data_IF_276705382796
#
_entry.id   IF_276705382796
#
_cell.length_a   1.000
_cell.length_b   1.000
_cell.length_c   1.000
_cell.angle_alpha   90.00
_cell.angle_beta   90.00
_cell.angle_gamma   90.00
#
_symmetry.space_group_name_H-M   'P 1'
#
loop_
_entity.id
_entity.type
_entity.pdbx_description
1 polymer ?
#
# COMPACT_ATOMS: atom_id res chain seq x y z
N UNK A 1 20.84 -7.05 26.51
CA UNK A 1 19.36 -6.16 25.82
C UNK A 1 19.60 -6.76 24.64
N UNK A 2 18.57 -6.95 23.57
CA UNK A 2 18.60 -8.19 22.16
C UNK A 2 18.52 -6.96 20.84
N UNK A 3 19.65 -6.88 20.27
CA UNK A 3 19.84 -6.24 19.42
C UNK A 3 18.98 -6.54 17.76
N UNK A 4 17.98 -7.16 17.62
CA UNK A 4 17.38 -7.64 16.79
C UNK A 4 16.95 -6.76 15.51
N UNK A 5 17.56 -6.41 14.65
CA UNK A 5 17.54 -5.48 13.25
C UNK A 5 16.69 -6.20 12.25
N UNK A 6 16.27 -7.52 12.40
CA UNK A 6 15.61 -8.14 11.38
C UNK A 6 14.91 -9.54 11.97
N UNK A 7 14.02 -9.49 11.21
CA UNK A 7 13.14 -10.90 11.99
C UNK A 7 12.37 -11.58 10.48
N UNK A 8 12.69 -13.04 10.01
CA UNK A 8 11.91 -13.63 9.55
C UNK A 8 11.12 -14.86 9.90
N UNK A 9 10.37 -14.79 9.76
CA UNK A 9 8.78 -16.15 10.32
C UNK A 9 8.90 -16.53 9.31
N UNK A 10 8.88 -17.83 8.89
CA UNK A 10 8.93 -18.41 7.23
C UNK A 10 8.21 -19.48 7.82
N UNK A 11 7.44 -20.11 7.47
CA UNK A 11 6.69 -21.74 7.58
C UNK A 11 6.19 -21.94 8.69
N UNK A 12 5.82 -20.87 9.28
CA UNK A 12 5.61 -20.99 11.08
C UNK A 12 3.84 -21.80 11.16
N UNK A 13 3.72 -22.46 10.48
CA UNK A 13 2.60 -23.20 10.33
C UNK A 13 1.27 -23.12 11.59
N UNK A 14 2.06 -23.79 12.36
CA UNK A 14 1.04 -23.89 13.75
C UNK A 14 1.21 -22.28 14.51
N UNK A 15 1.61 -21.40 13.74
CA UNK A 15 1.56 -19.68 14.23
C UNK A 15 0.04 -19.93 14.40
N UNK A 16 -0.81 -19.10 15.31
CA UNK A 16 -2.01 -18.83 15.44
C UNK A 16 -2.15 -16.94 15.22
N UNK A 17 -1.11 -17.05 16.08
CA UNK A 17 -1.15 -15.17 15.79
C UNK A 17 -0.07 -14.87 16.32
N UNK A 18 0.81 -13.46 15.71
CA UNK A 18 1.84 -12.92 15.20
C UNK A 18 2.44 -12.48 16.65
N UNK A 19 3.80 -12.97 17.12
CA UNK A 19 4.12 -12.31 18.01
C UNK A 19 3.96 -10.86 18.19
N UNK A 20 3.83 -9.90 19.59
CA UNK A 20 4.44 -8.77 19.96
C UNK A 20 6.10 -8.03 19.35
N UNK A 21 5.92 -7.60 18.05
CA UNK A 21 7.01 -7.22 17.57
C UNK A 21 6.97 -5.85 17.73
N UNK A 22 6.05 -4.80 17.81
CA UNK A 22 6.26 -3.33 17.51
C UNK A 22 7.18 -2.75 18.72
N UNK A 23 7.57 -3.24 20.00
CA UNK A 23 7.90 -2.96 20.65
C UNK A 23 9.64 -2.61 20.64
N UNK A 24 9.78 -3.81 19.07
CA UNK A 24 11.63 -3.70 19.22
C UNK A 24 12.36 -2.25 18.59
N UNK A 25 13.19 -1.85 19.08
CA UNK A 25 13.59 -0.68 18.78
C UNK A 25 14.31 -0.31 17.78
N UNK A 26 15.19 -1.43 17.51
CA UNK A 26 15.96 -1.57 16.15
C UNK A 26 15.54 -2.00 15.11
N UNK A 27 14.57 -3.18 15.41
CA UNK A 27 14.09 -3.98 13.66
C UNK A 27 13.80 -2.79 12.67
N UNK A 28 14.55 -3.01 11.80
CA UNK A 28 14.23 -2.51 10.23
C UNK A 28 13.56 -3.36 9.79
N UNK A 29 13.69 -4.90 9.54
CA UNK A 29 13.47 -5.27 8.39
C UNK A 29 12.57 -6.72 9.01
N UNK A 30 11.37 -6.95 8.57
CA UNK A 30 10.06 -7.92 9.62
C UNK A 30 9.73 -8.44 8.01
N UNK A 31 9.70 -9.84 7.77
CA UNK A 31 9.68 -10.57 6.62
C UNK A 31 8.48 -11.63 7.51
N UNK A 32 7.11 -11.88 7.27
CA UNK A 32 6.03 -12.93 7.42
C UNK A 32 5.73 -13.56 6.54
N UNK A 33 6.60 -14.90 6.11
CA UNK A 33 5.89 -15.47 5.13
C UNK A 33 5.41 -16.77 5.76
N UNK A 34 4.34 -17.58 5.07
CA UNK A 34 3.65 -19.06 4.95
C UNK A 34 3.46 -19.51 6.30
N UNK A 35 2.50 -18.38 7.38
CA UNK A 35 1.95 -17.83 8.31
C UNK A 35 0.60 -18.53 8.35
N UNK A 36 0.30 -19.57 7.83
CA UNK A 36 -0.95 -20.35 7.04
C UNK A 36 -2.14 -19.81 8.32
N UNK A 37 -1.92 -20.41 9.02
CA UNK A 37 -3.38 -20.04 10.59
C UNK A 37 -3.26 -18.88 11.12
N UNK A 38 -2.58 -18.28 10.46
CA UNK A 38 -2.88 -16.78 11.05
C UNK A 38 -3.81 -16.08 10.06
N UNK A 39 -4.79 -15.36 11.17
CA UNK A 39 -6.16 -14.88 10.71
C UNK A 39 -6.23 -13.61 10.99
N UNK A 40 -5.49 -12.81 11.41
CA UNK A 40 -5.69 -11.46 11.82
C UNK A 40 -4.29 -10.71 12.30
N UNK A 41 -3.40 -9.40 12.04
CA UNK A 41 -2.87 -9.11 12.22
C UNK A 41 -3.97 -7.70 13.49
N UNK A 42 -3.67 -8.22 14.74
CA UNK A 42 -4.42 -7.47 16.14
C UNK A 42 -3.49 -6.60 16.25
N UNK A 43 -3.52 -5.66 17.39
CA UNK A 43 -3.30 -4.18 17.88
C UNK A 43 -1.94 -4.70 18.13
N UNK A 44 -1.95 -6.29 19.26
CA UNK A 44 -0.67 -6.57 20.22
C UNK A 44 0.37 -6.68 19.04
N UNK A 45 0.63 -7.09 17.66
CA UNK A 45 1.71 -6.93 16.79
C UNK A 45 2.27 -5.50 16.92
N UNK A 46 1.46 -4.21 17.04
CA UNK A 46 2.44 -3.09 17.52
C UNK A 46 2.81 -2.66 18.90
N UNK A 47 2.52 -3.34 19.67
CA UNK A 47 2.83 -3.47 20.92
C UNK A 47 2.15 -2.63 22.02
N UNK A 48 0.62 -2.41 21.28
CA UNK A 48 -0.56 -1.65 21.86
C UNK A 48 -0.91 -2.95 23.10
N UNK A 49 -0.85 -2.28 24.55
CA UNK A 49 -1.38 -2.94 25.32
C UNK A 49 -2.91 -3.00 25.19
N UNK A 50 -3.88 -3.86 25.05
CA UNK A 50 -5.51 -3.30 25.49
C UNK A 50 -5.60 -2.55 26.65
N UNK A 51 -5.82 -1.70 26.59
CA UNK A 51 -6.57 -0.19 26.84
C UNK A 51 -7.95 -0.49 27.43
N UNK A 52 -7.82 -1.79 28.32
CA UNK A 52 -9.60 -1.65 28.91
C UNK A 52 -8.75 -1.53 30.44
N UNK A 53 -8.48 -0.65 30.88
CA UNK A 53 -8.43 -0.11 32.56
C UNK A 53 -8.62 1.28 32.59
N UNK A 54 -9.65 1.39 33.09
CA UNK A 54 -9.82 3.08 33.71
C UNK A 54 -8.83 2.74 34.71
N UNK A 55 -7.75 3.74 34.76
CA UNK A 55 -7.70 4.55 35.80
C UNK A 55 -6.20 5.71 35.23
N UNK A 56 -6.93 7.05 35.58
CA UNK A 56 -6.02 8.26 35.93
C UNK A 56 -4.51 8.35 35.69
N UNK A 57 -4.86 9.74 35.17
CA UNK A 57 -3.44 10.96 35.24
C UNK A 57 -2.51 10.23 35.64
N UNK A 58 -1.63 9.59 34.42
CA UNK A 58 -0.61 9.67 34.18
C UNK A 58 0.34 10.48 32.86
N UNK A 59 1.01 10.62 32.62
CA UNK A 59 1.56 11.70 31.29
C UNK A 59 1.38 10.85 30.26
N UNK A 60 1.10 11.25 29.16
CA UNK A 60 1.15 10.50 28.05
C UNK A 60 2.18 10.43 27.18
N UNK A 61 3.16 9.37 27.75
CA UNK A 61 4.15 8.63 26.71
C UNK A 61 3.31 7.62 25.90
N UNK A 62 3.44 8.37 24.38
CA UNK A 62 3.01 7.87 23.27
C UNK A 62 3.59 6.51 23.12
N UNK A 63 3.35 5.42 23.31
CA UNK A 63 4.62 4.37 22.64
C UNK A 63 4.15 4.24 21.03
N UNK A 64 5.52 4.56 20.56
CA UNK A 64 5.43 4.58 18.97
C UNK A 64 5.86 2.98 18.93
N UNK A 65 4.64 2.38 17.99
CA UNK A 65 5.03 1.25 17.26
C UNK A 65 5.63 1.27 16.05
N UNK A 66 7.20 -0.10 16.33
CA UNK A 66 8.18 -0.05 15.21
C UNK A 66 8.77 1.26 14.65
N UNK A 67 9.39 1.80 15.86
CA UNK A 67 10.15 3.09 15.63
C UNK A 67 11.42 3.06 14.38
N UNK A 68 11.99 1.66 13.93
CA UNK A 68 12.70 1.78 13.00
C UNK A 68 12.62 1.05 12.11
N UNK A 69 11.32 -0.19 11.63
CA UNK A 69 10.87 -0.52 11.03
C UNK A 69 11.32 0.45 9.57
N UNK A 70 11.76 -0.48 8.37
CA UNK A 70 11.74 -0.03 6.97
C UNK A 70 11.34 -0.52 5.89
N UNK A 71 10.67 -1.98 6.67
CA UNK A 71 10.74 -3.03 5.31
C UNK A 71 9.53 -4.11 5.92
N UNK A 72 8.36 -3.90 5.60
CA UNK A 72 7.22 -5.40 6.36
C UNK A 72 6.52 -5.90 4.45
N UNK A 73 7.35 -7.06 4.96
CA UNK A 73 6.95 -8.11 3.90
C UNK A 73 5.90 -9.15 4.59
N UNK A 74 4.55 -8.95 3.98
CA UNK A 74 3.49 -10.28 4.56
C UNK A 74 3.04 -11.38 3.04
N UNK A 75 3.36 -12.12 3.14
CA UNK A 75 3.73 -13.35 2.61
C UNK A 75 3.30 -14.78 2.41
N UNK A 76 2.47 -14.95 1.51
CA UNK A 76 1.66 -16.39 1.89
C UNK A 76 1.17 -16.69 2.96
N UNK A 77 0.44 -16.00 3.57
CA UNK A 77 -0.92 -15.52 4.32
C UNK A 77 -2.60 -16.03 3.73
N UNK A 78 -2.63 -17.00 3.33
CA UNK A 78 -3.77 -17.36 2.21
C UNK A 78 -5.36 -17.22 3.45
N UNK A 79 -5.27 -17.58 4.86
CA UNK A 79 -5.86 -17.28 5.93
C UNK A 79 -6.01 -15.86 6.64
N UNK A 80 -5.26 -14.81 6.22
CA UNK A 80 -4.93 -13.93 6.87
C UNK A 80 -6.42 -13.11 6.18
N UNK A 81 -7.29 -12.60 7.16
CA UNK A 81 -8.47 -11.99 6.70
C UNK A 81 -8.68 -10.41 6.91
N UNK A 82 -8.13 -10.19 8.14
CA UNK A 82 -8.00 -8.95 9.24
C UNK A 82 -6.68 -8.15 9.29
N UNK A 83 -6.38 -6.98 9.19
CA UNK A 83 -5.32 -6.51 9.89
C UNK A 83 -5.60 -4.96 10.36
N UNK A 84 -5.57 -5.05 11.26
CA UNK A 84 -5.99 -3.51 12.49
C UNK A 84 -5.36 -2.51 11.60
N UNK A 85 -5.36 -1.54 12.40
CA UNK A 85 -4.73 -0.16 11.84
C UNK A 85 -4.45 0.17 13.04
N UNK A 86 -3.14 0.42 12.88
CA UNK A 86 -2.11 1.14 13.68
C UNK A 86 -2.76 2.45 15.16
N UNK A 87 -3.02 2.23 16.12
CA UNK A 87 -3.30 3.49 16.70
C UNK A 87 -2.22 4.12 16.82
N UNK A 88 -2.70 5.37 15.82
CA UNK A 88 -1.51 6.47 15.56
C UNK A 88 -2.14 7.98 16.10
N UNK A 89 -1.90 8.82 17.16
CA UNK A 89 -2.09 9.89 17.95
C UNK A 89 -1.60 11.16 16.90
N UNK A 90 -2.05 11.86 16.56
CA UNK A 90 -2.03 13.16 15.34
C UNK A 90 -0.52 13.16 15.79
N UNK A 91 0.10 12.93 16.39
CA UNK A 91 1.70 13.53 17.06
C UNK A 91 2.63 12.26 16.29
N UNK A 92 2.10 11.32 15.59
CA UNK A 92 2.97 10.26 15.01
C UNK A 92 3.57 10.57 13.40
N UNK A 93 4.12 11.46 13.44
CA UNK A 93 4.99 11.67 11.87
C UNK A 93 5.76 10.91 11.79
N UNK A 94 6.42 9.48 12.00
CA UNK A 94 7.38 8.77 12.20
C UNK A 94 7.28 7.44 11.99
N UNK A 95 6.59 7.05 11.03
CA UNK A 95 7.05 5.80 10.17
C UNK A 95 7.96 5.67 9.55
N UNK A 96 9.12 4.95 9.85
CA UNK A 96 10.53 4.64 8.88
C UNK A 96 10.10 3.95 8.00
N UNK A 97 8.63 3.44 7.57
CA UNK A 97 8.32 2.42 6.65
C UNK A 97 8.75 2.98 5.37
N UNK A 98 9.64 2.07 4.50
CA UNK A 98 10.26 2.66 3.34
C UNK A 98 9.67 1.62 2.28
N UNK A 99 9.07 0.36 2.28
CA UNK A 99 8.90 -0.74 2.00
C UNK A 99 7.92 -1.00 2.56
N UNK A 100 6.62 -1.65 1.93
CA UNK A 100 5.49 -2.14 2.25
C UNK A 100 5.13 -3.23 1.20
N UNK A 101 5.13 -4.60 1.66
CA UNK A 101 5.22 -5.65 0.48
C UNK A 101 4.37 -6.67 0.99
N UNK A 102 3.13 -6.80 0.44
CA UNK A 102 1.92 -7.67 0.46
C UNK A 102 1.53 -8.73 -1.20
N UNK A 103 2.19 -10.06 -0.37
CA UNK A 103 2.03 -11.24 -1.35
C UNK A 103 1.01 -12.38 -1.43
N UNK A 104 0.01 -13.04 -2.19
CA UNK A 104 -0.73 -14.11 -2.15
C UNK A 104 -0.98 -14.26 -0.51
N UNK A 105 -2.50 -12.88 -0.01
CA UNK A 105 -2.80 -12.26 1.14
C UNK A 105 -4.40 -12.60 0.69
N UNK A 106 -4.73 -13.73 0.09
CA UNK A 106 -5.84 -14.31 -1.08
C UNK A 106 -7.51 -13.46 -0.08
N UNK A 107 -7.35 -13.83 1.24
CA UNK A 107 -8.46 -13.77 2.28
C UNK A 107 -8.38 -11.85 2.67
N UNK A 108 -7.34 -10.97 2.62
CA UNK A 108 -7.57 -10.01 3.34
C UNK A 108 -8.53 -9.08 2.44
N UNK A 109 -9.35 -8.64 2.98
CA UNK A 109 -10.16 -7.89 2.50
C UNK A 109 -9.89 -5.83 2.64
N UNK A 110 -9.13 -5.73 3.78
CA UNK A 110 -8.99 -4.13 3.88
C UNK A 110 -7.32 -4.17 4.04
N UNK A 111 -6.66 -3.33 3.48
CA UNK A 111 -5.37 -2.69 4.16
C UNK A 111 -5.36 -1.51 5.05
N UNK A 112 -4.99 -1.82 6.52
CA UNK A 112 -4.91 -0.36 7.72
C UNK A 112 -4.34 0.88 6.53
N UNK A 113 -5.01 1.84 7.02
CA UNK A 113 -4.63 3.06 6.47
C UNK A 113 -2.98 3.31 6.98
N UNK A 114 -2.35 4.16 5.86
CA UNK A 114 -0.37 4.06 5.95
C UNK A 114 -0.39 5.52 6.68
N UNK A 115 -1.67 5.90 7.95
CA UNK A 115 -1.07 7.51 8.34
C UNK A 115 0.21 7.49 8.96
N UNK A 116 1.03 8.48 8.51
CA UNK A 116 2.77 8.56 8.90
C UNK A 116 3.87 7.85 8.39
N UNK A 117 3.10 7.23 6.96
CA UNK A 117 3.75 6.95 6.09
C UNK A 117 4.55 7.80 4.97
N UNK A 118 3.88 8.77 4.94
CA UNK A 118 3.73 9.81 4.27
C UNK A 118 5.43 10.50 3.32
N UNK A 119 6.13 10.56 4.59
CA UNK A 119 7.15 10.76 3.88
C UNK A 119 8.60 9.84 3.95
N UNK A 120 8.24 8.53 3.84
CA UNK A 120 9.27 7.68 3.78
C UNK A 120 9.10 6.59 3.57
N UNK A 121 7.28 6.34 2.98
CA UNK A 121 7.02 4.95 2.45
C UNK A 121 7.96 5.41 0.76
N UNK A 122 8.41 4.65 0.14
CA UNK A 122 8.46 4.59 -1.18
C UNK A 122 8.19 3.35 -1.72
N UNK A 123 7.88 2.08 -1.56
CA UNK A 123 7.07 1.41 -2.36
C UNK A 123 6.05 0.65 -2.43
N UNK A 124 5.61 0.75 -2.36
CA UNK A 124 4.27 0.03 -2.04
C UNK A 124 3.96 -1.41 -2.97
N UNK A 125 3.77 -2.69 -2.92
CA UNK A 125 3.43 -3.63 -3.41
C UNK A 125 2.79 -4.97 -2.97
N UNK A 126 1.39 -4.72 -3.95
CA UNK A 126 0.13 -5.19 -3.53
C UNK A 126 0.31 -6.54 -4.62
N UNK A 127 -0.06 -7.58 -4.34
CA UNK A 127 0.07 -8.86 -4.82
C UNK A 127 -0.91 -10.37 -4.55
N UNK A 128 -2.10 -10.59 -5.45
CA UNK A 128 -2.69 -11.67 -5.24
C UNK A 128 -3.58 -11.70 -4.06
N UNK A 129 -3.75 -10.12 -3.83
CA UNK A 129 -5.02 -9.95 -2.36
C UNK A 129 -6.77 -9.75 -3.31
N UNK A 130 -7.17 -11.30 -3.33
CA UNK A 130 -8.64 -11.45 -4.20
C UNK A 130 -9.15 -11.54 -3.57
N UNK A 131 -9.52 -11.07 -2.04
CA UNK A 131 -10.73 -10.17 -1.31
C UNK A 131 -10.92 -8.97 -1.29
N UNK A 132 -9.56 -8.26 -1.46
CA UNK A 132 -9.14 -6.49 -1.25
C UNK A 132 -9.85 -6.20 -2.92
N UNK A 133 -10.92 -5.42 -1.90
CA UNK A 133 -11.90 -4.35 -2.48
C UNK A 133 -11.43 -2.91 -2.92
N UNK A 134 -10.88 -2.28 -2.39
CA UNK A 134 -9.89 -1.25 -2.01
C UNK A 134 -8.79 -0.69 -1.52
N UNK A 135 -7.90 0.21 -1.86
CA UNK A 135 -7.24 0.64 -1.20
C UNK A 135 -6.97 1.78 -0.14
N UNK A 136 -6.31 1.69 0.36
CA UNK A 136 -6.20 3.00 2.04
C UNK A 136 -6.56 4.42 1.06
N UNK A 137 -7.42 4.65 1.58
CA UNK A 137 -7.78 6.10 1.15
C UNK A 137 -6.97 7.92 1.38
N UNK A 138 -6.14 7.73 2.39
CA UNK A 138 -4.95 7.88 2.56
C UNK A 138 -3.61 7.66 1.81
N UNK A 139 -3.71 6.84 0.86
CA UNK A 139 -3.22 7.38 -0.61
C UNK A 139 -1.92 7.84 -1.14
N UNK A 140 -2.76 9.69 -1.42
CA UNK A 140 -2.67 10.76 -1.61
C UNK A 140 -1.72 11.34 -0.57
N UNK A 141 -1.66 10.64 0.50
CA UNK A 141 -0.86 11.14 1.71
C UNK A 141 0.28 10.42 1.56
N UNK A 142 0.77 9.91 0.92
CA UNK A 142 2.23 9.27 0.53
C UNK A 142 2.90 10.19 -0.61
N UNK A 143 3.32 11.33 0.12
CA UNK A 143 4.32 12.31 -0.75
C UNK A 143 5.72 11.75 -1.19
N UNK A 144 6.61 10.35 -0.46
CA UNK A 144 7.39 9.89 -0.92
C UNK A 144 7.37 8.62 -1.67
N UNK A 145 6.25 9.00 -2.26
CA UNK A 145 5.97 7.21 -3.00
C UNK A 145 6.88 7.08 -4.87
N UNK A 146 7.69 6.19 -4.96
CA UNK A 146 8.08 6.42 -6.22
C UNK A 146 7.76 5.02 -6.84
N UNK A 147 7.16 4.14 -6.13
CA UNK A 147 6.59 2.58 -6.63
C UNK A 147 5.27 2.14 -6.27
N UNK A 148 4.13 2.25 -6.78
CA UNK A 148 2.68 1.62 -6.55
C UNK A 148 2.84 0.58 -7.57
N UNK A 149 2.81 -0.75 -7.27
CA UNK A 149 2.61 -2.33 -7.96
C UNK A 149 1.47 -3.09 -7.21
N UNK A 150 0.46 -3.09 -8.06
CA UNK A 150 -0.62 -4.00 -7.99
C UNK A 150 -1.20 -4.82 -8.84
N UNK A 151 -0.94 -6.24 -7.82
CA UNK A 151 -1.33 -7.09 -9.33
C UNK A 151 -2.01 -8.42 -8.50
N UNK A 152 -2.84 -9.36 -9.65
CA UNK A 152 -3.70 -9.86 -9.42
C UNK A 152 -4.83 -9.99 -8.12
N UNK A 153 -5.07 -8.27 -7.67
CA UNK A 153 -6.41 -7.84 -6.81
C UNK A 153 -7.59 -8.12 -7.77
N UNK A 154 -7.93 -9.76 -7.74
CA UNK A 154 -9.19 -9.98 -8.81
C UNK A 154 -10.39 -8.78 -7.87
N UNK A 155 -11.11 -8.98 -6.29
CA UNK A 155 -12.08 -7.91 -6.68
C UNK A 155 -11.46 -6.52 -6.10
N UNK A 156 -10.38 -5.66 -6.83
CA UNK A 156 -10.44 -5.12 -6.00
C UNK A 156 -10.90 -4.06 -7.15
N UNK A 157 -11.68 -2.91 -6.60
CA UNK A 157 -13.04 -2.18 -7.45
C UNK A 157 -12.60 -0.73 -7.13
N UNK A 158 -11.76 -0.29 -6.39
CA UNK A 158 -11.55 1.46 -6.22
C UNK A 158 -10.01 1.25 -6.12
N UNK A 159 -9.39 2.65 -6.64
CA UNK A 159 -8.24 3.08 -5.81
C UNK A 159 -8.83 4.49 -5.17
N UNK A 160 -9.06 4.57 -3.75
CA UNK A 160 -9.48 5.90 -3.67
C UNK A 160 -8.53 7.00 -3.51
N UNK A 161 -9.28 8.22 -4.29
CA UNK A 161 -8.10 9.56 -4.17
C UNK A 161 -8.93 10.62 -3.77
N UNK A 162 -9.24 10.97 -2.60
CA UNK A 162 -10.04 12.24 -1.95
C UNK A 162 -9.66 13.32 -2.89
N UNK A 163 -10.10 13.97 -3.31
CA UNK A 163 -10.04 15.45 -3.58
C UNK A 163 -9.05 16.56 -2.92
N UNK A 164 -8.37 16.85 -3.35
CA UNK A 164 -7.76 18.20 -3.12
C UNK A 164 -6.51 17.62 -2.72
N UNK A 165 -5.78 15.89 -2.73
CA UNK A 165 -4.84 15.67 -2.40
C UNK A 165 -3.28 15.62 -3.46
N UNK A 166 -2.58 15.68 -3.43
CA UNK A 166 -1.19 16.15 -4.07
C UNK A 166 -0.15 15.06 -3.92
N UNK A 167 -0.30 14.32 -3.14
CA UNK A 167 0.92 13.42 -2.61
C UNK A 167 1.73 12.97 -3.33
N UNK A 168 1.33 12.21 -4.73
CA UNK A 168 1.86 11.21 -5.73
C UNK A 168 2.70 11.89 -6.68
N UNK A 169 3.67 12.67 -6.17
CA UNK A 169 4.41 13.60 -6.70
C UNK A 169 5.30 13.55 -6.96
N UNK A 170 5.81 12.50 -6.15
CA UNK A 170 7.24 11.95 -6.45
C UNK A 170 6.90 10.22 -7.23
N UNK A 171 6.05 9.87 -7.15
CA UNK A 171 5.78 8.49 -8.14
C UNK A 171 6.20 8.66 -9.53
N UNK A 172 7.35 7.06 -9.42
CA UNK A 172 7.81 7.00 -10.73
C UNK A 172 7.52 6.04 -11.32
N UNK A 173 6.67 5.08 -10.73
CA UNK A 173 6.46 3.63 -11.42
C UNK A 173 4.72 3.22 -10.96
N UNK A 174 4.03 3.81 -11.50
CA UNK A 174 2.54 2.85 -11.87
C UNK A 174 1.90 1.10 -12.35
N UNK A 175 1.98 0.78 -11.80
CA UNK A 175 1.77 -0.56 -12.16
C UNK A 175 0.96 -1.47 -11.81
N UNK A 176 -0.09 -1.89 -12.58
CA UNK A 176 -1.59 -2.30 -12.54
C UNK A 176 -1.72 -3.43 -12.97
N UNK A 177 -2.00 -4.66 -12.55
CA UNK A 177 -2.07 -5.68 -13.31
C UNK A 177 -3.24 -6.79 -12.83
N UNK A 178 -3.90 -7.47 -13.62
CA UNK A 178 -4.95 -8.19 -13.58
C UNK A 178 -5.78 -8.05 -12.46
N UNK A 179 -6.41 -6.58 -12.29
CA UNK A 179 -7.32 -6.68 -11.50
C UNK A 179 -8.68 -6.29 -11.99
N UNK A 180 -9.08 -7.67 -12.35
CA UNK A 180 -10.64 -7.89 -13.59
C UNK A 180 -12.00 -6.53 -12.95
N UNK A 181 -11.89 -6.50 -11.55
CA UNK A 181 -13.05 -5.62 -10.90
C UNK A 181 -12.45 -4.44 -11.09
N UNK A 182 -11.28 -3.92 -11.16
CA UNK A 182 -11.04 -2.37 -11.51
C UNK A 182 -12.08 -1.61 -12.55
N UNK A 183 -12.71 -0.88 -11.95
CA UNK A 183 -13.97 -0.30 -12.64
C UNK A 183 -12.87 1.31 -13.48
N UNK A 184 -12.17 1.76 -12.62
CA UNK A 184 -11.61 3.38 -12.58
C UNK A 184 -10.29 3.29 -11.98
N UNK A 185 -9.51 4.15 -12.83
CA UNK A 185 -8.11 4.99 -12.40
C UNK A 185 -8.77 6.62 -11.95
N UNK A 186 -8.30 6.65 -11.12
CA UNK A 186 -8.76 8.59 -10.31
C UNK A 186 -7.77 9.61 -11.33
N UNK A 187 -8.75 10.36 -11.80
CA UNK A 187 -8.09 11.49 -12.63
C UNK A 187 -6.76 12.64 -11.80
N UNK A 188 -7.77 12.52 -10.70
CA UNK A 188 -7.08 13.77 -9.53
C UNK A 188 -5.90 13.17 -9.48
N UNK A 189 -5.47 11.68 -9.35
CA UNK A 189 -4.63 10.60 -8.59
C UNK A 189 -3.46 10.80 -9.99
N UNK A 190 -4.17 10.78 -11.01
CA UNK A 190 -3.05 10.31 -11.69
C UNK A 190 -2.11 12.61 -12.49
N UNK A 191 -3.13 13.33 -12.27
CA UNK A 191 -3.47 14.80 -12.12
C UNK A 191 -1.86 15.06 -11.37
N UNK A 192 -2.01 14.38 -10.24
CA UNK A 192 -0.91 14.54 -9.06
C UNK A 192 0.67 13.84 -9.41
N UNK A 193 0.60 12.69 -10.35
CA UNK A 193 2.11 12.52 -10.62
C UNK A 193 2.76 13.46 -11.32
N UNK A 194 3.70 14.11 -11.38
CA UNK A 194 4.59 14.93 -11.85
C UNK A 194 6.07 14.41 -12.27
N UNK A 195 6.04 12.91 -11.75
CA UNK A 195 7.43 12.19 -12.03
C UNK A 195 7.48 11.21 -12.53
N UNK A 196 5.87 10.96 -13.05
CA UNK A 196 5.56 9.35 -13.42
C UNK A 196 7.01 9.27 -14.67
N UNK A 197 7.65 8.11 -14.54
CA UNK A 197 8.04 7.51 -15.73
C UNK A 197 8.17 6.31 -16.18
N UNK A 198 7.04 5.49 -15.94
CA UNK A 198 6.47 4.05 -16.40
C UNK A 198 4.99 4.02 -15.92
N UNK A 199 4.03 3.71 -16.43
CA UNK A 199 3.33 3.18 -16.75
C UNK A 199 2.52 2.03 -17.27
N UNK A 200 2.06 1.26 -16.36
CA UNK A 200 1.44 -0.27 -17.04
C UNK A 200 -0.07 -0.68 -16.25
N UNK A 201 -0.33 -0.85 -17.25
CA UNK A 201 -2.00 -1.00 -16.72
C UNK A 201 -2.35 -2.02 -18.03
N UNK A 202 -2.52 -3.58 -17.44
CA UNK A 202 -2.73 -4.46 -17.86
C UNK A 202 -3.77 -5.86 -17.54
N UNK A 203 -4.49 -6.72 -18.38
CA UNK A 203 -5.55 -7.54 -17.54
C UNK A 203 -6.32 -7.13 -16.70
N UNK A 204 -6.92 -5.45 -16.83
CA UNK A 204 -8.24 -5.20 -16.22
C UNK A 204 -9.47 -4.87 -17.06
N UNK A 205 -10.19 -6.42 -16.99
CA UNK A 205 -11.28 -5.95 -17.80
C UNK A 205 -12.54 -5.40 -17.41
N UNK A 206 -12.70 -4.67 -16.25
CA UNK A 206 -13.94 -3.84 -15.84
C UNK A 206 -13.13 -2.64 -16.52
N UNK A 207 -12.09 -1.92 -16.34
CA UNK A 207 -11.10 -0.86 -16.60
C UNK A 207 -11.65 -0.78 -18.27
N UNK A 208 -12.74 -0.20 -18.95
CA UNK A 208 -12.96 -0.08 -20.10
C UNK A 208 -12.68 1.43 -20.91
N UNK A 209 -12.58 2.27 -20.00
CA UNK A 209 -12.15 3.64 -20.15
C UNK A 209 -10.75 4.19 -19.38
N UNK A 210 -9.64 4.54 -19.97
CA UNK A 210 -8.65 5.18 -19.20
C UNK A 210 -8.92 6.95 -19.23
N UNK A 211 -8.95 7.56 -18.25
CA UNK A 211 -8.89 8.85 -17.89
C UNK A 211 -8.45 10.14 -18.58
N UNK A 212 -9.52 11.42 -18.88
CA UNK A 212 -9.21 12.10 -19.80
C UNK A 212 -7.26 12.78 -19.77
N UNK A 213 -6.72 12.82 -20.28
CA UNK A 213 -5.10 13.31 -20.71
C UNK A 213 -5.03 14.91 -20.53
N UNK A 214 -6.17 15.34 -21.17
CA UNK A 214 -5.70 17.09 -21.12
C UNK A 214 -5.56 17.27 -19.76
N UNK A 215 -4.35 18.27 -19.94
CA UNK A 215 -3.61 18.52 -18.37
C UNK A 215 -2.94 17.42 -17.50
N UNK A 216 -2.68 16.28 -18.36
CA UNK A 216 -1.87 15.24 -17.22
C UNK A 216 0.01 15.94 -17.62
N UNK A 217 0.34 15.89 -16.51
CA UNK A 217 1.54 16.65 -16.44
C UNK A 217 3.32 15.43 -16.76
N UNK A 218 2.25 14.28 -16.37
CA UNK A 218 3.21 12.78 -16.05
C UNK A 218 3.69 12.72 -17.85
N UNK A 219 3.10 13.31 -19.01
CA UNK A 219 3.06 13.04 -20.12
C UNK A 219 4.52 13.54 -20.63
N UNK A 220 4.75 14.48 -20.31
CA UNK A 220 6.47 15.03 -19.98
C UNK A 220 7.47 14.46 -19.58
N UNK A 221 7.24 13.52 -19.01
CA UNK A 221 8.20 12.53 -17.92
C UNK A 221 8.33 11.61 -18.24
N UNK A 222 6.86 10.97 -18.99
CA UNK A 222 7.13 9.26 -19.05
C UNK A 222 7.95 8.50 -20.44
N UNK A 223 8.16 7.44 -20.09
CA UNK A 223 9.09 6.83 -20.87
C UNK A 223 8.83 5.37 -21.28
N UNK A 224 8.48 4.77 -20.14
CA UNK A 224 7.70 3.38 -20.66
C UNK A 224 5.83 3.33 -20.68
N UNK A 225 5.27 3.20 -21.51
CA UNK A 225 3.45 3.12 -21.22
C UNK A 225 3.28 1.59 -22.59
N UNK A 226 2.76 1.10 -21.00
CA UNK A 226 1.76 0.06 -21.39
C UNK A 226 0.63 -0.37 -20.97
N UNK A 227 -0.35 0.13 -21.96
CA UNK A 227 -1.71 0.40 -21.49
C UNK A 227 -2.34 -0.46 -22.47
N UNK A 228 -3.08 -1.94 -22.31
CA UNK A 228 -4.07 -2.98 -22.54
C UNK A 228 -5.25 -3.09 -22.01
N UNK A 229 -5.84 -3.61 -23.12
CA UNK A 229 -7.31 -4.05 -22.42
C UNK A 229 -8.82 -3.18 -22.69
N UNK A 230 -8.30 -1.96 -23.25
CA UNK A 230 -9.03 -0.68 -22.77
C UNK A 230 -9.95 -1.05 -24.47
N UNK A 231 -11.39 -1.61 -23.94
CA UNK A 231 -12.12 -1.72 -25.02
C UNK A 231 -13.13 -0.46 -25.95
N UNK A 232 -13.07 0.52 -25.21
CA UNK A 232 -13.13 2.05 -25.81
C UNK A 232 -12.08 3.08 -26.30
N UNK A 233 -11.08 2.63 -25.59
CA UNK A 233 -9.77 3.70 -25.57
C UNK A 233 -9.92 4.65 -27.06
N UNK A 234 -9.97 5.78 -26.65
CA UNK A 234 -8.98 7.10 -27.78
C UNK A 234 -7.44 6.79 -27.50
N UNK A 235 -7.06 5.33 -27.63
CA UNK A 235 -5.67 4.86 -28.12
C UNK A 235 -4.88 6.15 -28.83
N UNK A 236 -6.03 6.38 -30.18
CA UNK A 236 -5.15 6.83 -30.98
C UNK A 236 -4.83 8.10 -30.20
N UNK A 237 -5.71 9.13 -29.41
CA UNK A 237 -5.57 10.34 -28.72
C UNK A 237 -4.17 9.97 -27.65
N UNK A 238 -3.94 8.94 -27.11
CA UNK A 238 -2.91 8.94 -26.24
C UNK A 238 -1.60 8.55 -27.17
N UNK A 239 -1.48 7.90 -28.19
CA UNK A 239 -0.39 8.17 -29.28
C UNK A 239 -0.51 9.67 -29.72
N UNK A 240 -1.73 9.83 -29.58
CA UNK A 240 -1.75 11.25 -30.82
C UNK A 240 -0.63 12.46 -29.39
N UNK A 241 -1.01 12.26 -28.19
CA UNK A 241 -0.42 13.13 -27.34
C UNK A 241 1.43 12.80 -26.94
N UNK A 242 1.43 12.11 -26.87
CA UNK A 242 2.93 11.22 -26.61
C UNK A 242 3.42 11.71 -28.12
N UNK A 243 3.14 11.86 -29.16
CA UNK A 243 4.07 12.55 -30.27
C UNK A 243 3.98 13.86 -30.53
N UNK A 244 3.17 14.62 -29.52
CA UNK A 244 3.21 16.07 -29.00
C UNK A 244 4.04 16.82 -28.04
N UNK A 245 4.87 15.49 -27.27
CA UNK A 245 5.30 16.19 -26.44
C UNK A 245 6.83 15.48 -26.38
#
# INVERSE_FOLDING_TARGET
>A
MVKLIEIELTNCYNCEEIPTLGHLPLLKYLKLEGLTNVRSIGLSFYGASDCSSTSRNDGHETRVSFPSLKSLIIEKMPNLTEWAEAQTSVVQKNQNLAYLELWTCKKLAYIPQLRGGGASLKELCIAGSDELRELPDDLGSLESLEALVINGCENLQLIPYPSGQKGLSSLRSLQIYRCKRLSNLPSEMLESCTSLQSLCVFSCENLTSFPEMSGMVWLNSIRDLDIGDFLNSNILEVIGLLKSV
#
